data_IF_224921296688
#
_entry.id   IF_224921296688
#
_cell.length_a   1.000
_cell.length_b   1.000
_cell.length_c   1.000
_cell.angle_alpha   90.00
_cell.angle_beta   90.00
_cell.angle_gamma   90.00
#
_symmetry.space_group_name_H-M   'P 1'
#
loop_
_entity.id
_entity.type
_entity.pdbx_description
1 polymer ?
#
# COMPACT_ATOMS: atom_id res chain seq x y z
N UNK A 1 20.02 20.97 -13.75
CA UNK A 1 20.65 20.29 -13.24
C UNK A 1 22.17 20.59 -12.61
N UNK A 2 22.21 20.29 -11.38
CA UNK A 2 23.58 20.86 -10.27
C UNK A 2 24.41 19.57 -10.36
N UNK A 3 25.68 20.34 -11.32
CA UNK A 3 26.65 19.96 -11.55
C UNK A 3 26.96 18.22 -10.30
N UNK A 4 27.01 18.43 -9.10
CA UNK A 4 27.05 17.00 -8.53
C UNK A 4 25.79 15.97 -8.69
N UNK A 5 24.88 16.90 -9.53
CA UNK A 5 23.64 15.21 -9.41
C UNK A 5 23.88 15.08 -11.19
N UNK A 6 24.30 15.44 -11.60
CA UNK A 6 25.03 15.14 -13.07
C UNK A 6 26.10 14.28 -13.37
N UNK A 7 27.06 14.33 -12.36
CA UNK A 7 28.13 13.16 -11.61
C UNK A 7 27.50 12.36 -11.25
N UNK A 8 26.54 12.08 -10.32
CA UNK A 8 25.72 10.79 -9.55
C UNK A 8 25.12 9.88 -10.79
N UNK A 9 24.31 11.19 -11.69
CA UNK A 9 24.06 10.20 -12.59
C UNK A 9 24.73 9.21 -13.81
N UNK A 10 25.94 10.05 -13.60
CA UNK A 10 26.52 9.43 -14.65
C UNK A 10 27.06 8.09 -13.93
N UNK A 11 27.44 8.39 -13.19
CA UNK A 11 28.04 7.07 -12.10
C UNK A 11 27.10 5.88 -11.97
N UNK A 12 25.62 6.34 -11.91
CA UNK A 12 24.37 5.60 -12.14
C UNK A 12 24.34 4.54 -13.34
N UNK A 13 24.27 5.45 -14.57
CA UNK A 13 24.21 5.28 -15.55
C UNK A 13 25.31 4.14 -15.69
N UNK A 14 26.88 4.73 -15.10
CA UNK A 14 27.94 3.19 -15.32
C UNK A 14 27.79 1.96 -14.83
N UNK A 15 27.11 2.24 -13.65
CA UNK A 15 26.51 0.87 -12.63
C UNK A 15 25.58 0.39 -13.46
N UNK A 16 24.97 0.78 -14.00
CA UNK A 16 23.27 0.51 -14.59
C UNK A 16 24.07 -0.65 -15.94
N UNK A 17 25.47 0.08 -16.72
CA UNK A 17 25.34 -0.54 -17.93
C UNK A 17 26.76 -1.74 -17.55
N UNK A 18 26.54 -2.02 -16.18
CA UNK A 18 27.99 -2.86 -15.52
C UNK A 18 29.29 -2.49 -16.20
N UNK A 19 29.35 -1.02 -16.20
CA UNK A 19 30.74 -0.64 -16.03
C UNK A 19 31.43 -0.96 -15.19
N UNK A 20 30.85 -0.53 -13.88
CA UNK A 20 31.21 -1.25 -12.52
C UNK A 20 30.26 -2.02 -11.96
N UNK A 21 30.39 -3.34 -11.95
CA UNK A 21 30.47 -4.25 -10.99
C UNK A 21 30.06 -3.93 -9.39
N UNK A 22 29.04 -4.88 -8.78
CA UNK A 22 28.77 -4.81 -7.61
C UNK A 22 30.17 -5.12 -6.69
N UNK A 23 30.66 -4.59 -5.59
CA UNK A 23 31.88 -4.81 -5.23
C UNK A 23 33.19 -4.27 -5.33
N UNK A 24 32.83 -3.78 -6.58
CA UNK A 24 34.16 -2.80 -7.60
C UNK A 24 34.56 -1.63 -7.00
N UNK A 25 35.78 -0.88 -6.96
CA UNK A 25 36.32 0.24 -6.06
C UNK A 25 35.91 1.03 -7.03
N UNK A 26 35.19 2.13 -6.86
CA UNK A 26 35.07 3.39 -7.63
C UNK A 26 36.04 4.31 -7.49
N UNK A 27 36.69 5.32 -8.31
CA UNK A 27 38.04 6.00 -8.08
C UNK A 27 37.60 6.58 -7.07
N UNK A 28 38.75 6.99 -6.03
CA UNK A 28 38.55 8.14 -5.02
C UNK A 28 38.04 9.49 -4.96
N UNK A 29 37.65 9.95 -4.47
CA UNK A 29 37.10 11.37 -4.22
C UNK A 29 38.47 12.12 -5.52
N UNK A 30 39.52 12.15 -4.62
CA UNK A 30 40.78 12.93 -5.28
C UNK A 30 40.89 12.30 -6.98
N UNK A 31 40.59 11.05 -6.87
CA UNK A 31 40.58 10.79 -8.79
C UNK A 31 39.77 11.03 -9.79
N UNK A 32 38.31 11.14 -8.89
CA UNK A 32 37.48 11.59 -9.74
C UNK A 32 37.02 13.13 -9.79
N UNK A 33 38.37 13.73 -9.06
CA UNK A 33 38.47 15.59 -9.31
C UNK A 33 39.06 15.37 -10.34
N UNK A 34 40.59 14.71 -10.57
CA UNK A 34 40.99 14.67 -11.48
C UNK A 34 40.15 13.97 -12.79
N UNK A 35 39.62 13.05 -12.89
CA UNK A 35 39.20 12.96 -14.39
C UNK A 35 37.86 13.31 -14.61
N UNK A 36 37.06 14.48 -14.01
CA UNK A 36 36.16 14.83 -14.07
C UNK A 36 35.98 16.20 -13.91
N UNK A 37 37.37 16.76 -13.57
CA UNK A 37 37.57 18.23 -14.20
C UNK A 37 36.77 19.84 -12.43
N UNK A 38 35.77 18.52 -12.14
CA UNK A 38 35.04 19.30 -10.96
C UNK A 38 35.38 19.39 -9.82
N UNK A 39 35.16 20.20 -8.40
CA UNK A 39 35.44 20.44 -7.15
C UNK A 39 35.75 19.45 -6.65
N UNK A 40 36.51 19.13 -6.00
CA UNK A 40 36.30 18.38 -4.64
C UNK A 40 35.13 18.05 -3.69
N UNK A 41 34.38 18.92 -3.62
CA UNK A 41 32.97 19.56 -2.68
C UNK A 41 31.82 19.02 -3.76
N UNK A 42 32.17 19.22 -5.10
CA UNK A 42 30.96 18.63 -5.58
C UNK A 42 31.08 17.16 -5.74
N UNK A 43 32.24 16.58 -6.28
CA UNK A 43 32.32 15.35 -6.30
C UNK A 43 31.89 14.67 -4.89
N UNK A 44 32.36 15.62 -3.77
CA UNK A 44 32.45 14.56 -2.43
C UNK A 44 30.40 14.90 -2.16
N UNK A 45 29.53 15.99 -2.60
CA UNK A 45 28.25 15.46 -2.59
C UNK A 45 27.40 14.80 -3.80
N UNK A 46 28.19 14.11 -4.47
CA UNK A 46 27.91 13.13 -5.73
C UNK A 46 28.13 12.13 -5.31
N UNK A 47 29.43 11.44 -4.23
CA UNK A 47 29.44 10.41 -3.67
C UNK A 47 28.34 9.95 -2.22
N UNK A 48 28.00 11.84 -1.80
CA UNK A 48 27.29 11.21 -0.82
C UNK A 48 25.74 10.84 -1.25
N UNK A 49 25.45 11.80 -2.49
CA UNK A 49 24.01 10.97 -2.71
C UNK A 49 23.85 9.91 -3.27
N UNK A 50 24.98 9.25 -3.92
CA UNK A 50 24.80 8.36 -4.10
C UNK A 50 25.17 6.91 -2.93
N UNK A 51 25.83 7.55 -1.66
CA UNK A 51 25.49 6.33 -0.56
C UNK A 51 24.39 6.60 -0.02
N UNK A 52 23.80 8.05 -0.05
CA UNK A 52 22.59 8.01 0.41
C UNK A 52 21.24 7.00 -0.35
N UNK A 53 21.75 7.17 -1.59
CA UNK A 53 20.62 6.14 -2.67
C UNK A 53 21.24 4.63 -2.63
N UNK A 54 22.02 4.64 -1.18
CA UNK A 54 22.52 2.85 -1.83
C UNK A 54 23.20 2.28 -2.93
N UNK A 55 23.50 2.97 -3.58
CA UNK A 55 24.02 2.61 -5.30
C UNK A 55 25.66 2.55 -4.60
N UNK A 56 26.46 3.07 -3.57
CA UNK A 56 27.49 2.59 -3.02
C UNK A 56 27.82 2.73 -1.74
N UNK A 57 28.87 2.42 -0.79
CA UNK A 57 29.52 1.99 0.32
C UNK A 57 30.90 2.63 0.39
N UNK A 58 30.84 3.73 1.50
CA UNK A 58 32.04 3.79 2.23
C UNK A 58 32.51 2.73 2.84
N UNK A 59 33.94 2.28 2.95
CA UNK A 59 34.94 1.26 3.97
C UNK A 59 35.54 1.85 4.43
N UNK A 60 35.68 2.12 5.46
CA UNK A 60 36.56 2.98 6.59
C UNK A 60 38.29 2.97 6.04
N UNK A 61 38.96 3.74 5.65
CA UNK A 61 40.43 3.49 5.26
C UNK A 61 40.54 2.97 3.62
N UNK A 62 39.85 2.27 3.12
CA UNK A 62 39.75 1.98 1.48
C UNK A 62 39.22 2.34 0.56
N UNK A 63 38.01 3.69 0.75
CA UNK A 63 37.10 3.95 -0.25
C UNK A 63 35.92 3.67 -0.58
N UNK A 64 34.98 3.93 -1.81
CA UNK A 64 33.82 4.08 -1.78
C UNK A 64 33.77 2.36 -2.79
N UNK A 65 32.72 2.00 -2.78
CA UNK A 65 32.16 0.52 -3.45
C UNK A 65 31.44 0.56 -3.90
N UNK A 66 31.03 0.03 -4.75
CA UNK A 66 29.59 0.08 -5.53
C UNK A 66 28.90 -0.91 -4.44
N UNK A 67 27.83 -0.97 -4.01
CA UNK A 67 26.69 -1.58 -2.83
C UNK A 67 26.41 -3.14 -4.01
N UNK A 68 26.62 -4.20 -3.06
CA UNK A 68 25.94 -5.05 -3.73
C UNK A 68 24.46 -4.87 -3.74
N UNK A 69 24.13 -5.04 -4.66
CA UNK A 69 22.44 -4.96 -5.26
C UNK A 69 21.70 -6.35 -5.21
N UNK A 70 20.61 -6.41 -3.67
CA UNK A 70 19.79 -7.82 -4.31
C UNK A 70 19.86 -6.97 -5.62
N UNK A 71 19.38 -8.35 -6.33
CA UNK A 71 19.77 -8.23 -7.85
C UNK A 71 17.77 -8.18 -8.14
N UNK A 72 17.26 -6.98 -8.56
CA UNK A 72 16.20 -7.11 -8.48
C UNK A 72 15.83 -7.82 -9.91
N UNK A 73 15.70 -8.94 -10.06
CA UNK A 73 15.00 -9.69 -11.36
C UNK A 73 13.50 -9.56 -11.07
N UNK A 74 12.97 -8.86 -12.24
CA UNK A 74 11.30 -9.43 -12.02
C UNK A 74 11.20 -10.94 -11.62
N UNK A 75 10.09 -10.84 -10.37
CA UNK A 75 9.63 -11.96 -10.81
C UNK A 75 8.86 -12.40 -11.87
N UNK A 76 9.16 -13.76 -13.07
CA UNK A 76 8.18 -14.10 -13.78
C UNK A 76 6.82 -14.47 -13.43
N UNK A 77 6.10 -13.41 -14.43
CA UNK A 77 4.89 -13.00 -14.32
C UNK A 77 3.94 -14.25 -14.24
N UNK A 78 2.77 -14.38 -13.00
CA UNK A 78 2.23 -15.31 -12.71
C UNK A 78 1.98 -16.19 -13.96
N UNK A 79 0.85 -16.55 -13.81
CA UNK A 79 -0.26 -17.72 -14.77
C UNK A 79 -0.99 -16.35 -15.20
N UNK A 80 -1.50 -16.33 -16.35
CA UNK A 80 -2.18 -15.09 -16.95
C UNK A 80 -3.09 -14.89 -16.13
N UNK A 81 -4.02 -16.16 -15.93
CA UNK A 81 -5.25 -16.19 -14.84
C UNK A 81 -5.82 -17.25 -14.19
N UNK A 82 -5.93 -17.00 -13.01
CA UNK A 82 -5.61 -18.18 -12.14
C UNK A 82 -7.72 -17.66 -12.03
N UNK A 83 -8.14 -19.58 -11.33
CA UNK A 83 -9.70 -19.62 -10.81
C UNK A 83 -8.97 -20.22 -9.63
N UNK A 84 -10.42 -19.58 -8.87
CA UNK A 84 -10.85 -20.21 -7.61
C UNK A 84 -12.09 -20.00 -6.99
N UNK A 85 -12.66 -21.47 -7.43
CA UNK A 85 -14.33 -21.54 -7.69
C UNK A 85 -14.61 -21.31 -6.09
N UNK A 86 -13.91 -21.94 -4.72
CA UNK A 86 -14.10 -21.73 -3.72
C UNK A 86 -12.93 -20.76 -2.81
N UNK A 87 -13.04 -19.22 -2.33
CA UNK A 87 -12.35 -19.10 -1.12
C UNK A 87 -12.28 -19.44 -0.07
N UNK A 88 -10.83 -20.10 0.42
CA UNK A 88 -10.82 -20.39 1.71
C UNK A 88 -9.10 -19.97 2.41
N UNK A 89 -9.49 -18.71 2.97
CA UNK A 89 -8.31 -18.24 3.86
C UNK A 89 -8.37 -17.37 4.73
N UNK A 90 -9.88 -17.29 5.38
CA UNK A 90 -10.26 -16.42 6.25
C UNK A 90 -9.54 -17.12 7.81
N UNK A 91 -9.58 -18.50 8.12
CA UNK A 91 -8.72 -18.95 9.11
C UNK A 91 -7.35 -19.17 9.18
N UNK A 92 -6.77 -18.86 8.17
CA UNK A 92 -4.83 -18.55 8.08
C UNK A 92 -5.00 -17.34 8.49
N UNK A 93 -5.56 -16.22 7.84
CA UNK A 93 -5.22 -14.81 7.97
C UNK A 93 -6.04 -13.99 9.73
N UNK A 94 -7.03 -14.47 10.28
CA UNK A 94 -7.26 -14.76 11.50
C UNK A 94 -5.70 -15.32 11.95
N UNK A 95 -5.35 -16.15 12.33
CA UNK A 95 -4.34 -16.73 13.10
C UNK A 95 -3.43 -15.86 12.68
N UNK A 96 -2.63 -15.47 11.61
CA UNK A 96 -1.48 -14.57 11.57
C UNK A 96 -1.69 -13.35 12.45
N UNK A 97 -2.94 -12.43 12.06
CA UNK A 97 -3.30 -11.67 12.75
C UNK A 97 -3.43 -11.49 14.22
N UNK A 98 -3.93 -12.58 14.60
CA UNK A 98 -3.77 -12.56 16.32
C UNK A 98 -2.52 -12.86 16.92
N UNK A 99 -2.01 -13.30 16.36
CA UNK A 99 -0.13 -13.82 16.69
C UNK A 99 0.56 -12.80 16.75
N UNK A 100 -0.05 -11.83 16.00
CA UNK A 100 1.30 -10.62 15.81
C UNK A 100 0.26 -8.93 16.67
N UNK A 101 -0.82 -9.21 17.51
CA UNK A 101 -1.32 -8.36 18.63
C UNK A 101 -0.28 -8.22 19.84
N UNK A 102 0.67 -9.32 20.04
CA UNK A 102 1.35 -8.86 21.46
C UNK A 102 1.72 -7.74 21.47
N UNK A 103 2.22 -6.61 21.83
CA UNK A 103 2.85 -5.30 22.26
C UNK A 103 4.43 -5.58 22.02
N UNK A 104 4.41 -6.19 22.91
CA UNK A 104 6.30 -7.19 22.76
C UNK A 104 6.43 -7.33 21.83
N UNK A 105 5.58 -7.92 20.14
CA UNK A 105 6.42 -8.20 19.18
C UNK A 105 6.62 -6.96 18.03
N UNK A 106 7.53 -6.98 17.08
CA UNK A 106 7.97 -5.92 16.36
C UNK A 106 7.05 -6.11 15.00
N UNK A 107 6.23 -4.60 14.93
CA UNK A 107 4.98 -5.33 13.69
C UNK A 107 5.43 -4.81 12.62
N UNK A 108 5.94 -5.30 12.05
CA UNK A 108 6.50 -5.54 10.55
C UNK A 108 5.02 -6.06 9.76
N UNK A 109 4.51 -6.76 10.37
CA UNK A 109 3.44 -7.59 9.74
C UNK A 109 2.06 -6.77 9.73
N UNK A 110 2.08 -5.57 10.20
CA UNK A 110 0.94 -5.04 10.82
C UNK A 110 0.51 -3.94 9.64
N UNK A 111 -0.77 -3.99 9.16
CA UNK A 111 -1.21 -3.45 7.98
C UNK A 111 -1.64 -2.12 8.10
N UNK A 112 -1.49 -1.41 9.44
CA UNK A 112 -1.77 -0.18 9.88
C UNK A 112 -0.08 0.61 10.16
N UNK A 113 -0.28 1.92 9.82
CA UNK A 113 0.37 2.77 10.46
C UNK A 113 0.91 2.88 11.47
N UNK A 114 2.20 3.44 12.07
CA UNK A 114 2.32 3.57 13.25
C UNK A 114 0.81 4.67 13.80
N UNK A 115 0.68 4.25 14.78
CA UNK A 115 -0.76 5.37 15.42
C UNK A 115 -0.01 6.46 16.09
N UNK A 116 1.20 6.46 16.85
CA UNK A 116 1.84 7.64 17.07
C UNK A 116 2.18 8.87 15.69
N UNK A 117 2.23 8.71 14.46
CA UNK A 117 2.20 9.32 13.47
C UNK A 117 0.53 10.61 13.35
N UNK A 118 -0.21 10.15 13.94
CA UNK A 118 -1.66 10.59 14.00
C UNK A 118 -1.60 12.28 14.88
N UNK A 119 -2.70 12.73 14.80
CA UNK A 119 -2.87 14.04 15.28
C UNK A 119 -3.97 13.93 16.55
N UNK A 120 -3.43 13.01 17.62
CA UNK A 120 -5.12 12.55 18.37
C UNK A 120 -5.22 13.52 19.31
N UNK A 121 -4.21 14.62 19.88
CA UNK A 121 -4.54 15.52 20.41
C UNK A 121 -5.49 16.60 19.64
N UNK A 122 -5.54 17.27 18.78
CA UNK A 122 -6.35 17.76 17.76
C UNK A 122 -7.27 17.22 17.71
N UNK A 123 -7.99 15.69 17.20
CA UNK A 123 -8.92 15.06 17.30
C UNK A 123 -9.46 14.81 18.39
N UNK A 124 -9.21 14.59 19.38
CA UNK A 124 -9.51 14.29 20.72
C UNK A 124 -10.23 16.03 20.98
N UNK A 125 -9.65 17.46 20.57
CA UNK A 125 -10.23 18.61 20.72
C UNK A 125 -11.75 18.76 19.94
N UNK A 126 -11.38 18.46 19.11
CA UNK A 126 -12.67 18.32 18.18
C UNK A 126 -13.42 17.70 18.90
N UNK A 127 -13.75 16.10 19.35
CA UNK A 127 -14.51 15.48 19.84
C UNK A 127 -15.36 16.03 21.13
N UNK A 128 -14.13 16.72 21.57
CA UNK A 128 -14.46 17.60 23.19
C UNK A 128 -15.49 18.95 22.74
N UNK A 129 -15.40 19.49 21.78
CA UNK A 129 -15.96 20.12 20.97
C UNK A 129 -17.70 20.29 20.95
N UNK A 130 -17.33 18.87 20.12
CA UNK A 130 -18.85 18.55 19.36
C UNK A 130 -19.57 18.10 20.55
N UNK A 131 -18.84 17.33 21.50
CA UNK A 131 -19.60 16.72 22.83
C UNK A 131 -20.41 17.51 23.73
N UNK A 132 -19.76 19.17 23.61
CA UNK A 132 -20.79 20.50 24.38
C UNK A 132 -21.96 20.42 23.33
N UNK A 133 -22.00 20.53 22.43
CA UNK A 133 -22.98 21.53 21.41
C UNK A 133 -23.89 20.06 20.55
N UNK A 134 -23.41 18.91 20.57
CA UNK A 134 -24.54 18.04 20.15
C UNK A 134 -25.63 18.04 20.93
N UNK A 135 -26.56 17.77 20.13
CA UNK A 135 -28.00 17.79 20.36
C UNK A 135 -28.84 16.50 20.51
N UNK A 136 -29.95 16.18 21.28
CA UNK A 136 -30.12 14.51 21.02
C UNK A 136 -30.34 14.19 19.24
N UNK A 137 -31.29 15.29 18.44
CA UNK A 137 -31.76 14.94 17.01
C UNK A 137 -30.12 14.48 16.42
N UNK A 138 -29.30 14.95 16.76
CA UNK A 138 -27.57 15.15 15.91
C UNK A 138 -27.27 13.09 15.83
N UNK A 139 -27.76 12.12 16.62
CA UNK A 139 -28.08 10.71 16.93
C UNK A 139 -28.92 10.85 15.51
N UNK A 140 -29.61 11.03 15.04
CA UNK A 140 -30.63 10.72 13.67
C UNK A 140 -30.69 11.02 12.57
N UNK A 141 -29.73 12.58 12.79
CA UNK A 141 -29.27 12.94 11.44
C UNK A 141 -28.41 12.37 10.45
N UNK A 142 -27.63 11.40 11.60
CA UNK A 142 -26.18 10.53 10.59
C UNK A 142 -26.83 8.93 10.25
N UNK A 143 -28.08 8.95 10.49
CA UNK A 143 -28.48 8.06 9.34
C UNK A 143 -27.64 7.74 7.72
N UNK A 144 -27.79 6.52 7.40
CA UNK A 144 -27.37 6.87 5.55
C UNK A 144 -28.04 7.66 5.13
N UNK A 145 -27.57 8.79 4.28
CA UNK A 145 -26.29 8.16 4.00
C UNK A 145 -24.92 8.87 4.66
N UNK A 146 -25.27 9.29 5.76
CA UNK A 146 -24.29 10.30 7.01
C UNK A 146 -24.31 11.25 7.09
N UNK A 147 -23.74 12.32 8.35
CA UNK A 147 -23.40 13.50 8.12
C UNK A 147 -23.25 14.26 7.11
N UNK A 148 -24.29 15.45 6.20
CA UNK A 148 -24.09 15.72 5.41
C UNK A 148 -23.10 16.71 5.45
N UNK A 149 -22.46 17.48 6.35
CA UNK A 149 -21.44 18.37 6.40
C UNK A 149 -20.00 17.41 6.32
N UNK A 150 -20.49 16.48 6.71
CA UNK A 150 -18.50 15.63 6.13
C UNK A 150 -18.95 15.11 4.80
N UNK A 151 -19.75 14.59 4.40
CA UNK A 151 -20.58 14.58 2.84
C UNK A 151 -19.76 15.88 1.85
N UNK A 152 -20.12 16.93 2.50
CA UNK A 152 -19.74 17.87 1.35
C UNK A 152 -18.08 18.42 1.62
N UNK A 153 -17.49 17.86 2.78
CA UNK A 153 -15.97 18.07 3.38
C UNK A 153 -15.89 16.84 2.23
N UNK A 154 -15.73 15.73 2.31
CA UNK A 154 -15.60 15.17 1.39
C UNK A 154 -15.75 15.25 -0.22
N UNK A 155 -16.67 15.74 -0.19
CA UNK A 155 -16.94 16.20 -2.11
C UNK A 155 -16.00 17.22 -2.70
N UNK A 156 -16.18 18.21 -1.00
CA UNK A 156 -14.70 19.30 -1.77
C UNK A 156 -13.46 19.05 -2.21
N UNK A 157 -13.17 17.66 -1.33
CA UNK A 157 -11.66 17.11 -1.75
C UNK A 157 -11.19 15.99 -3.04
N UNK A 158 -12.74 16.05 -3.19
CA UNK A 158 -12.68 15.65 -4.81
C UNK A 158 -13.01 16.37 -5.81
N UNK A 159 -13.30 17.49 -5.37
CA UNK A 159 -13.19 18.83 -6.50
C UNK A 159 -12.01 19.64 -6.72
N UNK A 160 -11.24 19.58 -5.48
CA UNK A 160 -9.57 19.91 -5.32
C UNK A 160 -8.66 19.19 -6.33
N UNK A 161 -9.49 17.91 -6.66
CA UNK A 161 -8.12 17.24 -7.80
C UNK A 161 -9.20 17.21 -9.06
N UNK A 162 -10.42 18.04 -9.61
CA UNK A 162 -10.98 17.86 -10.38
C UNK A 162 -12.22 17.66 -10.77
N UNK A 163 -12.30 16.41 -9.75
CA UNK A 163 -13.98 15.70 -9.66
C UNK A 163 -14.84 16.16 -9.54
N UNK A 164 -15.61 15.96 -10.18
CA UNK A 164 -17.18 16.18 -9.98
C UNK A 164 -18.08 15.12 -9.67
N UNK A 165 -18.11 14.93 -7.41
CA UNK A 165 -18.68 13.58 -6.87
C UNK A 165 -20.01 14.33 -6.11
N UNK A 166 -21.25 14.64 -6.19
CA UNK A 166 -21.77 14.82 -5.62
C UNK A 166 -21.88 14.60 -3.90
N UNK A 167 -22.18 15.22 -3.13
CA UNK A 167 -22.65 14.61 -1.63
C UNK A 167 -23.49 14.17 -1.88
N UNK A 168 -24.58 13.29 -2.61
CA UNK A 168 -25.76 12.81 -2.57
C UNK A 168 -25.14 11.53 -3.05
N UNK A 169 -24.11 11.33 -3.44
CA UNK A 169 -23.38 9.81 -3.93
C UNK A 169 -22.57 9.24 -3.00
N UNK A 170 -22.09 10.18 -2.05
CA UNK A 170 -21.24 9.65 -1.09
C UNK A 170 -21.93 8.59 0.38
N UNK A 171 -21.65 7.78 0.37
CA UNK A 171 -22.39 7.35 2.01
C UNK A 171 -21.04 6.78 3.03
N UNK A 172 -20.93 7.27 4.14
CA UNK A 172 -20.61 7.08 5.38
C UNK A 172 -20.67 6.16 5.81
N UNK A 173 -19.20 5.38 6.08
CA UNK A 173 -19.19 3.93 6.88
C UNK A 173 -18.51 3.34 7.49
N UNK A 174 -18.21 2.34 8.12
CA UNK A 174 -17.80 2.07 9.31
C UNK A 174 -16.18 1.81 9.41
N UNK A 175 -15.53 2.51 8.53
CA UNK A 175 -14.51 2.29 7.26
C UNK A 175 -14.15 2.08 6.30
N UNK A 176 -12.96 1.52 5.82
CA UNK A 176 -13.51 1.33 4.16
C UNK A 176 -14.04 0.07 3.86
N UNK A 177 -13.39 -1.01 4.66
CA UNK A 177 -13.68 -2.33 4.52
C UNK A 177 -15.55 -2.34 4.54
N UNK A 178 -16.24 -1.83 5.64
CA UNK A 178 -17.44 -1.25 5.21
C UNK A 178 -17.97 -1.34 4.01
N UNK A 179 -17.24 0.02 2.93
CA UNK A 179 -17.40 0.35 1.92
C UNK A 179 -17.85 -0.62 0.91
N UNK A 180 -16.41 -1.47 0.89
CA UNK A 180 -16.08 -2.16 -0.20
C UNK A 180 -17.11 -3.63 -0.07
N UNK A 181 -17.12 -4.21 1.02
CA UNK A 181 -17.88 -5.23 1.33
C UNK A 181 -19.73 -4.47 0.98
N UNK A 182 -20.10 -3.49 1.09
CA UNK A 182 -21.46 -2.76 0.68
C UNK A 182 -21.37 -2.70 -0.57
N UNK A 183 -20.23 -2.35 -1.25
CA UNK A 183 -19.84 -2.01 -2.98
C UNK A 183 -20.17 -3.40 -3.13
N UNK A 184 -19.05 -4.59 -2.57
CA UNK A 184 -20.07 -6.00 -3.39
C UNK A 184 -20.97 -6.62 -3.77
N UNK A 185 -21.94 -6.30 -2.41
CA UNK A 185 -23.14 -6.66 -2.32
C UNK A 185 -24.34 -5.90 -2.68
N UNK A 186 -23.50 -4.61 -3.70
CA UNK A 186 -24.85 -3.61 -4.09
C UNK A 186 -24.64 -4.13 -5.80
N UNK A 187 -23.96 -4.73 -6.16
CA UNK A 187 -23.18 -5.04 -7.48
C UNK A 187 -23.35 -6.53 -8.11
N UNK A 188 -23.20 -7.47 -6.79
CA UNK A 188 -23.35 -8.99 -6.99
C UNK A 188 -24.08 -9.84 -6.25
N UNK A 189 -24.35 -11.10 -6.71
CA UNK A 189 -24.87 -11.95 -5.78
C UNK A 189 -24.41 -13.10 -6.04
N UNK A 190 -24.25 -14.01 -4.71
CA UNK A 190 -23.77 -15.36 -4.52
C UNK A 190 -23.60 -16.30 -5.81
N UNK A 191 -22.48 -16.71 -6.13
CA UNK A 191 -21.77 -17.32 -7.46
C UNK A 191 -21.20 -16.55 -8.27
N UNK A 192 -21.17 -15.17 -8.09
CA UNK A 192 -20.94 -14.68 -8.93
C UNK A 192 -19.54 -14.51 -9.32
N UNK A 193 -18.36 -13.66 -10.41
CA UNK A 193 -17.30 -13.87 -10.44
C UNK A 193 -17.02 -12.63 -10.58
N UNK A 194 -15.89 -12.44 -9.72
CA UNK A 194 -14.99 -10.99 -9.29
C UNK A 194 -13.66 -10.94 -9.32
N UNK A 195 -13.13 -9.87 -10.49
CA UNK A 195 -11.69 -9.97 -10.64
C UNK A 195 -11.00 -9.53 -9.70
N UNK A 196 -10.05 -10.10 -9.28
CA UNK A 196 -8.60 -9.57 -7.93
C UNK A 196 -7.68 -9.18 -8.61
N UNK A 197 -6.24 -8.64 -8.27
CA UNK A 197 -5.09 -8.68 -8.20
C UNK A 197 -4.60 -10.22 -7.68
N UNK A 198 -3.58 -10.05 -8.17
CA UNK A 198 -2.72 -11.50 -7.85
C UNK A 198 -1.59 -10.91 -7.14
N UNK A 199 -0.69 -10.37 -6.10
CA UNK A 199 -1.58 -10.63 -5.32
C UNK A 199 -2.49 -9.67 -4.92
N UNK A 200 -3.10 -9.76 -4.20
CA UNK A 200 -4.10 -8.41 -3.63
C UNK A 200 -4.53 -8.51 -2.29
N UNK A 201 -5.08 -7.50 -1.56
CA UNK A 201 -5.84 -7.30 -0.49
C UNK A 201 -5.80 -8.40 -0.02
N UNK A 202 -5.58 -9.02 1.14
CA UNK A 202 -6.53 -9.96 2.01
C UNK A 202 -7.54 -9.55 2.37
N UNK A 203 -8.37 -8.74 2.95
CA UNK A 203 -9.67 -8.48 2.96
C UNK A 203 -10.40 -8.25 1.38
N UNK A 204 -10.14 -7.86 0.47
CA UNK A 204 -10.72 -8.68 -0.36
C UNK A 204 -11.32 -10.50 -0.81
N UNK A 205 -10.01 -11.20 -0.56
CA UNK A 205 -10.64 -13.00 -0.67
C UNK A 205 -11.24 -13.02 0.45
N UNK A 206 -11.09 -12.27 1.74
CA UNK A 206 -11.56 -12.47 2.71
C UNK A 206 -13.70 -12.12 2.41
N UNK A 207 -13.75 -10.75 1.95
CA UNK A 207 -15.17 -10.48 1.72
C UNK A 207 -15.67 -11.21 0.50
N UNK A 208 -14.87 -12.12 -1.03
CA UNK A 208 -15.22 -13.11 -2.02
C UNK A 208 -15.79 -14.51 -0.92
N UNK A 209 -14.68 -14.70 -0.03
CA UNK A 209 -15.21 -16.29 0.91
C UNK A 209 -16.74 -15.97 1.54
N UNK A 210 -16.98 -14.80 2.39
CA UNK A 210 -17.39 -14.54 3.39
C UNK A 210 -19.35 -14.48 2.60
N UNK A 211 -19.40 -13.95 1.00
CA UNK A 211 -19.70 -13.44 0.13
C UNK A 211 -20.19 -14.25 -0.72
N UNK A 212 -19.57 -15.93 -0.67
CA UNK A 212 -20.04 -17.07 -1.63
C UNK A 212 -19.23 -16.45 -3.04
N UNK A 213 -19.00 -15.17 -2.91
CA UNK A 213 -18.23 -14.85 -4.65
C UNK A 213 -17.29 -16.04 -4.78
N UNK A 214 -16.86 -15.98 -6.59
CA UNK A 214 -15.43 -17.14 -7.08
C UNK A 214 -14.58 -15.45 -7.58
N UNK A 215 -13.47 -15.83 -6.79
CA UNK A 215 -12.27 -15.21 -7.27
C UNK A 215 -12.20 -15.49 -9.13
N UNK A 216 -10.98 -14.40 -9.40
CA UNK A 216 -11.01 -14.45 -10.50
C UNK A 216 -9.37 -13.97 -10.37
N UNK A 217 -8.15 -14.30 -10.40
CA UNK A 217 -7.00 -13.71 -9.95
C UNK A 217 -6.41 -13.43 -11.20
N UNK A 218 -6.17 -12.10 -11.50
CA UNK A 218 -5.47 -11.47 -12.83
C UNK A 218 -3.72 -11.02 -12.63
N UNK A 219 -2.73 -11.83 -13.34
CA UNK A 219 -1.45 -11.25 -12.97
C UNK A 219 -1.30 -10.14 -12.69
N UNK A 220 -0.76 -9.72 -11.83
CA UNK A 220 -0.41 -8.09 -11.48
C UNK A 220 1.49 -8.04 -11.26
N UNK A 221 2.19 -7.26 -11.94
CA UNK A 221 3.12 -6.70 -11.76
C UNK A 221 3.81 -5.89 -11.09
N UNK A 222 5.06 -5.98 -10.16
CA UNK A 222 5.12 -5.11 -9.10
C UNK A 222 5.29 -3.75 -9.21
N UNK A 223 5.51 -3.28 -10.77
CA UNK A 223 5.71 -2.11 -10.40
C UNK A 223 4.20 -1.66 -11.51
N UNK A 224 3.87 -2.62 -12.53
CA UNK A 224 3.35 -1.83 -14.02
C UNK A 224 1.90 -1.88 -13.35
N UNK A 225 1.50 -2.94 -12.45
CA UNK A 225 0.49 -3.32 -11.59
C UNK A 225 -0.63 -4.45 -13.16
N UNK A 226 -1.62 -4.50 -12.97
CA UNK A 226 -2.64 -5.66 -13.29
C UNK A 226 -2.16 -5.93 -15.02
N UNK A 227 -2.03 -6.28 -15.18
CA UNK A 227 -2.46 -6.53 -16.84
C UNK A 227 -3.09 -6.48 -17.44
N UNK A 228 -3.59 -5.19 -18.30
CA UNK A 228 -4.83 -5.09 -19.21
C UNK A 228 -5.14 -6.26 -19.94
N UNK A 229 -4.31 -6.81 -20.32
CA UNK A 229 -4.34 -7.81 -21.95
C UNK A 229 -4.68 -9.19 -21.16
N UNK A 230 -4.81 -9.68 -19.76
CA UNK A 230 -4.88 -10.70 -19.12
C UNK A 230 -6.22 -10.22 -18.64
N UNK A 231 -6.59 -8.77 -18.50
CA UNK A 231 -7.55 -8.88 -17.92
C UNK A 231 -8.67 -8.39 -18.77
N UNK A 232 -8.50 -8.04 -19.89
CA UNK A 232 -9.91 -7.95 -21.24
C UNK A 232 -9.89 -9.66 -21.51
N UNK A 233 -8.88 -10.78 -21.60
CA UNK A 233 -9.01 -12.04 -21.66
C UNK A 233 -10.10 -12.48 -21.01
N UNK A 234 -9.78 -12.31 -19.08
CA UNK A 234 -10.75 -12.59 -18.08
C UNK A 234 -12.06 -12.35 -18.41
N UNK A 235 -11.93 -10.94 -18.65
CA UNK A 235 -13.64 -10.74 -19.26
C UNK A 235 -14.76 -11.22 -20.29
N UNK A 236 -13.38 -11.55 -21.30
CA UNK A 236 -13.95 -12.20 -22.39
C UNK A 236 -14.37 -13.63 -22.44
N UNK A 237 -13.73 -14.26 -21.23
CA UNK A 237 -13.74 -15.70 -20.70
C UNK A 237 -14.78 -16.06 -20.05
N UNK A 238 -15.12 -15.34 -19.03
CA UNK A 238 -16.15 -15.37 -18.09
C UNK A 238 -16.92 -13.95 -18.06
N UNK A 239 -18.44 -14.31 -17.18
CA UNK A 239 -18.97 -13.40 -16.70
C UNK A 239 -19.08 -12.94 -15.22
N UNK A 240 -18.09 -12.12 -15.39
CA UNK A 240 -17.26 -11.27 -14.17
C UNK A 240 -18.16 -9.82 -13.98
N UNK A 241 -18.64 -9.73 -12.98
CA UNK A 241 -19.89 -8.73 -12.28
C UNK A 241 -19.08 -7.70 -12.05
N UNK A 242 -18.13 -7.82 -11.30
CA UNK A 242 -17.06 -6.60 -10.57
C UNK A 242 -15.65 -6.85 -10.69
N UNK A 243 -15.03 -6.01 -10.27
CA UNK A 243 -13.39 -5.80 -10.16
C UNK A 243 -12.70 -5.36 -8.99
N UNK A 244 -12.34 -5.68 -8.14
CA UNK A 244 -12.33 -4.93 -6.70
C UNK A 244 -10.51 -5.07 -6.73
N UNK A 245 -9.93 -3.82 -7.25
CA UNK A 245 -8.56 -3.27 -7.03
C UNK A 245 -8.28 -2.41 -6.56
N UNK A 246 -7.05 -1.93 -6.14
CA UNK A 246 -6.25 -0.96 -5.70
C UNK A 246 -5.48 -0.25 -6.74
N UNK A 247 -5.79 1.08 -7.21
CA UNK A 247 -4.74 1.29 -8.59
C UNK A 247 -3.94 2.51 -7.76
N UNK A 248 -3.92 3.04 -6.07
CA UNK A 248 -3.18 3.97 -5.97
C UNK A 248 -2.38 3.10 -4.47
N UNK A 249 -0.87 3.22 -4.68
CA UNK A 249 -0.20 2.77 -3.73
C UNK A 249 -0.80 0.84 -2.96
N UNK A 250 -0.94 0.18 -3.85
CA UNK A 250 -1.27 -1.05 -3.89
C UNK A 250 -0.68 -2.21 -2.61
N UNK A 251 -1.74 -2.89 -1.77
CA UNK A 251 -1.35 -3.59 -0.62
C UNK A 251 -1.45 -4.52 -1.39
N UNK A 252 -0.20 -5.51 -1.27
CA UNK A 252 1.36 -5.54 -0.76
C UNK A 252 2.38 -4.93 -1.80
N UNK A 253 1.95 -4.53 -2.62
CA UNK A 253 3.18 -4.47 -3.62
C UNK A 253 3.37 -2.95 -4.05
N UNK A 254 2.64 -2.00 -3.50
CA UNK A 254 2.85 -0.92 -3.16
C UNK A 254 2.54 0.22 -4.59
N UNK A 255 2.41 -0.43 -5.96
CA UNK A 255 2.76 0.24 -6.95
C UNK A 255 1.81 1.36 -6.77
N UNK A 256 1.38 2.49 -8.10
CA UNK A 256 0.73 3.24 -8.46
C UNK A 256 0.69 3.01 -9.98
N UNK A 257 -0.54 3.10 -10.35
CA UNK A 257 -0.90 2.61 -12.18
C UNK A 257 -0.63 4.10 -12.55
N UNK A 258 -0.32 4.43 -13.39
CA UNK A 258 -0.45 5.24 -13.86
C UNK A 258 -1.56 5.91 -15.14
N UNK A 259 -1.53 7.37 -15.16
CA UNK A 259 -2.83 8.16 -15.54
C UNK A 259 -3.25 7.18 -17.04
N UNK A 260 -2.77 7.33 -17.80
CA UNK A 260 -3.18 6.45 -19.00
C UNK A 260 -3.32 4.77 -18.55
N UNK A 261 -3.06 4.04 -18.40
CA UNK A 261 -3.71 2.67 -17.46
C UNK A 261 -4.90 3.02 -16.71
N UNK A 262 -4.72 3.80 -16.08
CA UNK A 262 -6.16 4.13 -15.16
C UNK A 262 -7.23 4.06 -16.30
N UNK A 263 -7.17 5.14 -17.10
CA UNK A 263 -8.14 5.22 -18.46
C UNK A 263 -8.39 4.22 -19.00
N UNK A 264 -7.31 3.30 -19.35
CA UNK A 264 -7.87 2.39 -20.78
C UNK A 264 -8.50 1.70 -19.55
N UNK A 265 -7.98 0.80 -18.01
CA UNK A 265 -8.69 0.14 -17.49
C UNK A 265 -10.05 0.38 -17.63
N UNK A 266 -10.37 1.65 -17.13
CA UNK A 266 -11.49 2.22 -16.73
C UNK A 266 -12.88 2.03 -18.01
N UNK A 267 -12.33 2.85 -19.29
CA UNK A 267 -12.93 2.39 -20.74
C UNK A 267 -13.06 0.79 -20.75
N UNK A 268 -11.65 -0.11 -20.77
CA UNK A 268 -11.82 -1.89 -21.04
C UNK A 268 -13.40 -2.39 -19.72
N UNK A 269 -13.21 -1.74 -18.53
CA UNK A 269 -14.23 -2.61 -17.41
C UNK A 269 -15.72 -1.36 -17.93
N UNK A 270 -15.85 -0.71 -18.83
CA UNK A 270 -17.16 -0.24 -19.22
C UNK A 270 -17.21 -0.61 -20.21
N UNK A 271 -16.68 -1.02 -21.33
CA UNK A 271 -16.99 -2.02 -22.66
C UNK A 271 -17.96 -3.23 -21.79
N UNK A 272 -17.11 -3.60 -21.41
CA UNK A 272 -17.66 -4.82 -20.78
C UNK A 272 -18.73 -5.04 -19.59
N UNK A 273 -19.30 -4.08 -19.00
CA UNK A 273 -20.62 -3.48 -18.14
C UNK A 273 -20.17 -4.41 -16.85
N UNK A 274 -18.71 -4.26 -16.41
CA UNK A 274 -17.98 -4.95 -15.40
C UNK A 274 -17.92 -3.58 -14.19
N UNK A 275 -18.64 -3.31 -13.03
CA UNK A 275 -18.29 -2.13 -12.09
C UNK A 275 -16.72 -2.61 -11.27
N UNK A 276 -15.78 -0.93 -11.15
CA UNK A 276 -15.00 -1.67 -10.80
C UNK A 276 -15.07 -1.09 -9.31
N UNK A 277 -14.47 -1.83 -8.11
CA UNK A 277 -14.72 -1.43 -7.04
C UNK A 277 -13.31 -1.11 -6.80
N UNK A 278 -13.07 0.21 -6.29
CA UNK A 278 -11.80 0.97 -6.30
C UNK A 278 -11.44 0.81 -4.75
N UNK A 279 -10.09 0.22 -4.04
CA UNK A 279 -9.89 0.11 -2.72
C UNK A 279 -8.71 1.69 -2.81
N UNK A 280 -8.99 2.74 -2.37
CA UNK A 280 -7.66 3.67 -2.10
C UNK A 280 -7.93 4.65 -1.22
N UNK A 281 -7.56 3.66 -0.08
CA UNK A 281 -7.21 4.06 1.22
C UNK A 281 -5.87 4.04 1.45
N UNK A 282 -5.11 3.76 0.95
CA UNK A 282 -3.30 5.13 0.37
C UNK A 282 -3.15 6.39 -0.37
N UNK A 283 -4.04 6.50 -0.81
CA UNK A 283 -3.96 7.90 -1.56
C UNK A 283 -3.45 9.04 -1.29
N UNK A 284 -3.53 9.29 0.11
CA UNK A 284 -3.18 10.45 0.59
C UNK A 284 -1.49 10.02 0.92
N UNK A 285 -0.81 8.77 0.71
CA UNK A 285 0.49 8.50 1.29
C UNK A 285 1.37 8.37 0.24
N UNK A 286 0.97 9.50 -0.53
CA UNK A 286 1.78 9.46 -1.78
C UNK A 286 3.41 10.05 -1.60
N UNK A 287 4.32 10.13 -2.27
CA UNK A 287 5.61 10.95 -2.08
C UNK A 287 5.87 11.84 -2.84
N UNK A 288 5.32 11.63 -4.04
CA UNK A 288 5.54 12.75 -5.69
C UNK A 288 5.12 14.14 -5.18
N UNK A 289 4.78 15.16 -6.08
CA UNK A 289 4.63 16.12 -5.91
C UNK A 289 3.12 16.68 -5.70
N UNK A 290 2.75 15.84 -6.60
CA UNK A 290 1.38 15.53 -7.15
C UNK A 290 0.64 14.27 -6.36
N UNK A 291 -0.70 14.65 -5.83
CA UNK A 291 -2.07 12.98 -5.69
C UNK A 291 -2.17 12.47 -6.46
N UNK A 292 -2.10 11.40 -6.65
CA UNK A 292 -2.32 10.79 -8.10
C UNK A 292 -3.90 10.34 -8.00
N UNK A 293 -4.38 10.51 -9.06
CA UNK A 293 -5.85 10.26 -8.99
C UNK A 293 -6.31 9.04 -9.24
N UNK A 294 -7.15 9.10 -7.99
CA UNK A 294 -8.25 7.50 -8.50
C UNK A 294 -8.63 6.94 -10.00
N UNK A 295 -9.04 5.70 -10.32
CA UNK A 295 -9.37 5.30 -11.52
C UNK A 295 -10.98 5.84 -12.02
N UNK A 296 -11.61 6.65 -10.54
CA UNK A 296 -12.68 6.72 -10.75
C UNK A 296 -12.95 8.36 -11.58
N UNK A 297 -11.74 9.05 -11.52
CA UNK A 297 -11.66 10.58 -12.27
C UNK A 297 -11.53 10.44 -13.74
N UNK A 298 -11.48 9.04 -14.47
CA UNK A 298 -12.09 8.25 -15.88
C UNK A 298 -13.39 7.79 -15.64
N UNK A 299 -14.60 7.65 -15.22
CA UNK A 299 -15.42 6.83 -15.25
C UNK A 299 -16.39 7.89 -15.55
N UNK A 300 -17.12 8.32 -16.69
CA UNK A 300 -18.13 9.11 -16.89
C UNK A 300 -19.41 8.06 -16.91
N UNK A 301 -19.59 6.81 -16.44
CA UNK A 301 -21.23 5.83 -17.10
C UNK A 301 -21.14 5.38 -15.37
N UNK A 302 -20.75 6.31 -14.01
CA UNK A 302 -20.86 5.45 -12.96
C UNK A 302 -20.93 4.40 -12.75
N UNK A 303 -19.34 3.59 -13.37
CA UNK A 303 -19.01 2.10 -12.95
C UNK A 303 -18.30 2.24 -12.25
N UNK A 304 -17.82 3.38 -11.72
CA UNK A 304 -16.31 2.91 -10.29
C UNK A 304 -17.39 3.38 -9.50
N UNK A 305 -17.28 2.54 -8.17
CA UNK A 305 -17.27 2.89 -6.72
C UNK A 305 -16.12 2.84 -6.02
N UNK A 306 -16.15 3.77 -5.63
CA UNK A 306 -14.69 4.38 -5.03
C UNK A 306 -14.48 4.40 -3.02
N UNK A 307 -13.93 3.89 -2.65
CA UNK A 307 -13.59 3.32 -1.59
C UNK A 307 -12.61 3.82 -0.79
N UNK A 308 -12.46 4.57 0.13
CA UNK A 308 -11.62 5.21 0.99
C UNK A 308 -12.38 5.49 2.68
N UNK A 309 -10.94 5.90 3.03
CA UNK A 309 -11.35 6.31 4.54
C UNK A 309 -9.96 6.89 5.27
N UNK A 310 -10.24 7.41 6.77
CA UNK A 310 -9.24 8.20 7.16
C UNK A 310 -8.73 7.52 8.14
N UNK A 311 -8.39 6.07 8.25
CA UNK A 311 -7.82 4.91 9.01
C UNK A 311 -6.31 4.85 8.62
N UNK A 312 -5.95 5.01 7.39
CA UNK A 312 -4.52 4.91 7.19
C UNK A 312 -3.95 6.22 7.45
N UNK A 313 -4.35 7.35 7.15
CA UNK A 313 -3.70 9.34 6.62
C UNK A 313 -4.17 9.70 8.19
N UNK A 314 -4.82 9.55 9.32
CA UNK A 314 -5.25 10.19 9.69
C UNK A 314 -5.43 9.78 11.25
N UNK A 315 -6.80 8.95 11.46
CA UNK A 315 -7.09 7.93 12.49
C UNK A 315 -8.10 6.40 12.68
N UNK A 316 -7.21 5.60 13.24
CA UNK A 316 -7.53 4.24 12.58
C UNK A 316 -9.24 4.00 13.23
N UNK A 317 -9.04 4.58 14.52
CA UNK A 317 -9.89 3.86 16.06
C UNK A 317 -10.99 4.29 15.42
N UNK A 318 -11.05 5.78 14.97
CA UNK A 318 -12.61 6.67 14.64
C UNK A 318 -14.14 5.77 13.77
N UNK A 319 -13.04 4.65 12.95
CA UNK A 319 -13.87 3.57 11.67
C UNK A 319 -14.80 4.41 11.03
N UNK A 320 -13.90 5.90 10.49
CA UNK A 320 -15.03 6.51 9.52
C UNK A 320 -14.37 6.47 7.78
N UNK A 321 -14.88 5.66 7.20
CA UNK A 321 -14.72 5.52 5.50
C UNK A 321 -15.61 6.35 5.03
N UNK A 322 -15.91 5.89 3.04
CA UNK A 322 -16.86 6.45 2.37
C UNK A 322 -16.76 5.62 1.24
N UNK A 323 -18.13 5.63 0.28
CA UNK A 323 -17.96 4.58 -0.87
C UNK A 323 -18.69 6.58 -1.80
N UNK A 324 -17.91 6.93 -2.56
CA UNK A 324 -19.08 7.22 -3.74
C UNK A 324 -18.80 6.57 -4.53
N UNK A 325 -20.47 6.17 -4.45
CA UNK A 325 -20.64 5.55 -5.21
C UNK A 325 -22.78 5.43 -6.60
N UNK A 326 -21.97 7.16 -7.20
CA UNK A 326 -22.67 7.34 -8.10
C UNK A 326 -24.22 6.90 -8.21
N UNK A 327 -24.96 6.03 -9.20
CA UNK A 327 -26.11 5.43 -9.48
C UNK A 327 -26.50 4.14 -7.86
N UNK A 328 -25.53 3.61 -7.75
CA UNK A 328 -25.33 2.78 -6.93
C UNK A 328 -25.72 3.18 -5.33
N UNK A 329 -25.44 4.60 -4.56
CA UNK A 329 -25.65 5.17 -3.41
C UNK A 329 -26.64 4.75 -2.61
N UNK A 330 -27.90 4.51 -3.43
CA UNK A 330 -29.35 4.43 -2.73
C UNK A 330 -29.29 3.26 -2.24
N UNK A 331 -28.95 2.02 -3.50
CA UNK A 331 -28.44 0.72 -2.45
C UNK A 331 -27.52 0.46 -1.59
N UNK A 332 -26.84 0.90 -1.36
CA UNK A 332 -25.48 0.93 -0.60
C UNK A 332 -26.07 1.14 0.85
N UNK A 333 -26.94 2.66 0.91
CA UNK A 333 -28.02 3.16 1.80
C UNK A 333 -28.64 2.09 2.71
N UNK A 334 -29.34 1.67 1.53
CA UNK A 334 -30.33 0.32 1.75
C UNK A 334 -29.69 -0.81 2.71
N UNK A 335 -28.35 -1.55 2.09
CA UNK A 335 -27.58 -2.39 2.82
C UNK A 335 -27.19 -2.19 4.01
N UNK A 336 -26.67 -1.14 4.15
CA UNK A 336 -26.21 0.07 5.45
C UNK A 336 -27.21 -0.10 6.61
N UNK A 337 -28.34 0.30 5.94
CA UNK A 337 -29.66 -0.06 7.09
C UNK A 337 -29.97 -0.89 7.34
N UNK A 338 -29.70 -2.16 6.87
CA UNK A 338 -29.69 -3.68 6.67
C UNK A 338 -28.72 -4.12 7.68
N UNK A 339 -27.45 -3.50 7.80
CA UNK A 339 -26.13 -4.41 8.24
C UNK A 339 -25.69 -3.89 10.01
N UNK A 340 -25.51 -2.30 9.55
CA UNK A 340 -24.56 -1.82 10.83
C UNK A 340 -25.11 -0.50 10.94
N UNK A 341 -26.55 0.01 9.96
CA UNK A 341 -27.68 1.14 10.31
C UNK A 341 -26.76 2.41 10.08
N UNK A 342 -26.09 3.15 11.07
CA UNK A 342 -25.10 3.70 10.67
C UNK A 342 -23.97 3.94 11.31
N UNK A 343 -22.73 5.06 10.74
CA UNK A 343 -21.34 4.64 12.00
C UNK A 343 -21.49 5.95 12.93
N UNK A 344 -20.35 5.87 14.10
CA UNK A 344 -20.81 6.88 15.14
C UNK A 344 -21.10 8.36 14.78
N UNK A 345 -22.05 8.74 15.04
CA UNK A 345 -22.28 10.31 14.96
C UNK A 345 -21.27 11.22 15.66
N UNK A 346 -20.76 11.04 17.26
CA UNK A 346 -19.64 12.29 17.72
C UNK A 346 -18.56 11.65 16.74
N UNK A 347 -17.65 10.65 15.87
CA UNK A 347 -17.26 10.48 15.55
C UNK A 347 -16.96 11.42 14.23
N UNK A 348 -18.13 11.03 13.12
CA UNK A 348 -18.35 11.73 12.04
C UNK A 348 -18.18 13.13 12.51
N UNK A 349 -19.40 14.11 13.43
CA UNK A 349 -19.20 15.60 13.95
C UNK A 349 -17.89 15.83 14.46
N UNK A 350 -16.76 15.56 14.82
CA UNK A 350 -15.30 15.64 15.12
C UNK A 350 -14.56 15.82 13.82
N UNK A 351 -15.00 14.80 13.06
CA UNK A 351 -14.19 14.88 11.70
C UNK A 351 -14.65 16.29 11.09
N UNK A 352 -15.89 16.75 11.08
CA UNK A 352 -16.36 17.55 10.72
C UNK A 352 -15.41 19.22 11.00
N UNK A 353 -15.58 19.08 12.60
CA UNK A 353 -14.75 20.28 13.01
C UNK A 353 -12.93 20.04 12.61
N UNK A 354 -12.94 19.04 12.72
CA UNK A 354 -11.26 19.02 12.72
C UNK A 354 -11.21 19.35 11.35
N UNK A 355 -11.87 18.74 10.12
CA UNK A 355 -11.16 19.04 8.32
C UNK A 355 -11.71 20.63 7.93
N UNK A 356 -12.85 21.43 9.03
CA UNK A 356 -12.77 22.45 8.45
C UNK A 356 -11.77 23.98 8.76
N UNK A 357 -10.46 23.17 9.64
CA UNK A 357 -9.52 23.82 10.17
C UNK A 357 -8.20 23.19 9.23
N UNK A 358 -7.53 24.16 8.90
CA UNK A 358 -6.73 24.05 7.66
C UNK A 358 -5.46 23.11 8.12
N UNK A 359 -5.40 22.42 9.45
CA UNK A 359 -4.68 21.29 9.89
C UNK A 359 -4.46 19.81 9.34
N UNK A 360 -5.45 19.93 8.57
CA UNK A 360 -5.80 17.97 7.70
C UNK A 360 -4.22 18.42 6.78
N UNK A 361 -4.58 19.07 5.64
CA UNK A 361 -3.45 19.44 4.60
C UNK A 361 -2.01 19.35 5.47
N UNK A 362 -1.25 20.27 6.51
CA UNK A 362 -0.57 20.60 6.81
C UNK A 362 -0.03 18.98 8.11
N UNK A 363 -1.00 18.31 8.06
CA UNK A 363 -0.86 16.99 8.76
C UNK A 363 -0.20 16.02 7.95
N UNK A 364 -0.99 16.25 6.70
CA UNK A 364 -0.48 15.21 5.60
C UNK A 364 0.42 15.27 5.02
N UNK A 365 0.75 16.29 5.25
CA UNK A 365 2.34 17.17 4.45
C UNK A 365 3.74 16.57 5.54
N UNK A 366 3.52 16.42 6.82
CA UNK A 366 4.23 16.01 7.63
C UNK A 366 4.31 14.70 7.73
N UNK A 367 3.18 13.71 7.24
CA UNK A 367 2.96 12.73 7.60
C UNK A 367 3.69 11.49 6.49
N UNK A 368 3.44 12.11 5.09
CA UNK A 368 3.88 11.77 3.79
C UNK A 368 5.74 11.73 4.39
N UNK A 369 6.20 12.98 4.66
CA UNK A 369 7.84 13.19 4.64
C UNK A 369 7.66 11.81 6.00
N UNK A 370 7.42 11.83 6.97
CA UNK A 370 7.91 11.08 7.95
C UNK A 370 7.60 9.49 7.55
N UNK A 371 6.70 9.28 6.52
CA UNK A 371 6.89 7.66 6.12
C UNK A 371 8.05 7.53 5.09
N UNK A 372 8.15 8.30 4.21
CA UNK A 372 9.10 8.32 3.14
C UNK A 372 10.65 8.31 3.66
N UNK A 373 10.79 9.03 5.10
CA UNK A 373 12.57 9.14 5.76
C UNK A 373 12.14 8.23 5.89
N UNK A 374 11.02 7.23 7.12
CA UNK A 374 11.45 5.86 7.77
C UNK A 374 11.36 4.56 6.68
N UNK A 375 10.92 4.75 5.60
CA UNK A 375 11.11 3.94 4.59
C UNK A 375 11.98 3.80 3.97
N UNK A 376 12.83 5.21 3.94
CA UNK A 376 14.20 4.99 3.41
C UNK A 376 14.80 4.15 4.60
N UNK A 377 14.68 4.50 5.93
CA UNK A 377 15.80 3.77 6.82
C UNK A 377 15.77 2.30 6.66
N UNK A 378 14.37 1.98 6.47
CA UNK A 378 14.09 0.55 6.48
C UNK A 378 14.64 0.13 5.46
N UNK A 379 14.97 0.49 4.21
CA UNK A 379 15.40 -0.09 3.38
C UNK A 379 16.92 -0.59 3.18
N UNK A 380 17.06 0.93 3.71
CA UNK A 380 18.60 0.57 4.16
C UNK A 380 19.41 -0.15 5.18
N UNK A 381 18.36 -0.67 5.83
CA UNK A 381 18.88 -1.13 6.96
C UNK A 381 18.68 -2.70 6.58
N UNK A 382 17.41 -3.17 5.49
CA UNK A 382 17.28 -4.15 4.91
C UNK A 382 18.21 -4.35 3.49
N UNK A 383 18.73 -3.28 3.05
CA UNK A 383 20.04 -3.29 2.15
C UNK A 383 21.15 -4.46 2.63
N UNK A 384 21.35 -3.47 3.91
CA UNK A 384 22.75 -3.75 4.95
C UNK A 384 22.91 -5.32 5.23
N UNK A 385 21.85 -5.84 6.06
CA UNK A 385 21.56 -7.11 6.63
C UNK A 385 20.92 -7.98 6.28
N UNK A 386 20.32 -8.30 4.97
CA UNK A 386 19.55 -8.87 4.37
C UNK A 386 21.05 -10.03 3.63
N UNK A 387 20.21 -11.23 3.44
CA UNK A 387 22.01 -12.30 2.90
C UNK A 387 21.39 -12.03 1.34
N UNK A 388 22.53 -12.57 0.29
CA UNK A 388 22.31 -12.68 -1.47
C UNK A 388 21.43 -13.41 -1.36
N UNK A 389 20.34 -13.25 -2.74
CA UNK A 389 19.52 -13.62 -2.71
C UNK A 389 18.13 -13.23 -2.67
N UNK A 390 18.11 -12.56 -1.19
CA UNK A 390 17.06 -11.92 -1.04
C UNK A 390 16.76 -10.73 -2.05
N UNK A 391 15.35 -10.51 -2.51
CA UNK A 391 15.03 -8.91 -3.46
C UNK A 391 14.52 -8.49 -2.41
N UNK A 392 14.23 -7.00 -2.82
CA UNK A 392 13.45 -6.15 -2.40
C UNK A 392 12.88 -5.02 -3.43
N UNK A 393 11.51 -5.44 -3.22
CA UNK A 393 10.86 -4.20 -4.60
C UNK A 393 10.61 -2.94 -3.64
N UNK A 394 11.09 -2.05 -3.91
CA UNK A 394 10.85 -0.29 -3.30
C UNK A 394 9.93 0.34 -4.69
N UNK A 395 9.17 1.31 -3.94
CA UNK A 395 8.44 1.94 -4.45
C UNK A 395 8.11 3.49 -3.85
N UNK A 396 7.60 4.36 -4.88
CA UNK A 396 7.85 5.77 -3.90
C UNK A 396 6.22 6.10 -3.39
N UNK A 397 5.55 4.75 -2.90
CA UNK A 397 4.25 5.70 -2.11
C UNK A 397 4.17 4.52 -1.01
N UNK A 398 3.44 5.47 -0.22
CA UNK A 398 2.80 4.40 1.33
C UNK A 398 3.85 3.60 1.64
N UNK A 399 3.58 2.69 2.71
CA UNK A 399 5.01 2.80 3.68
C UNK A 399 5.05 1.01 3.80
N UNK A 400 4.94 0.13 2.51
CA UNK A 400 5.28 -1.71 2.95
C UNK A 400 6.34 -1.34 1.75
N UNK A 401 6.71 -2.45 2.21
CA UNK A 401 8.41 -3.13 1.25
C UNK A 401 7.38 -4.52 0.73
N UNK A 402 7.83 -5.17 -0.18
CA UNK A 402 7.61 -6.33 -1.00
C UNK A 402 9.06 -6.96 -0.90
N UNK A 403 9.17 -7.98 -0.20
CA UNK A 403 10.09 -8.60 0.05
C UNK A 403 10.16 -10.29 -1.15
N UNK A 404 11.56 -10.59 -1.40
CA UNK A 404 11.16 -12.18 -2.52
C UNK A 404 12.50 -12.60 -1.27
N UNK A 405 12.10 -13.84 -1.38
CA UNK A 405 13.11 -14.70 -0.70
C UNK A 405 13.76 -15.71 -1.60
N UNK A 406 14.78 -16.55 -1.60
CA UNK A 406 15.35 -17.48 -2.66
C UNK A 406 14.31 -18.21 -2.69
N UNK A 407 13.77 -18.54 -3.83
CA UNK A 407 12.67 -19.67 -4.50
C UNK A 407 12.24 -20.46 -3.35
N UNK A 408 12.96 -21.73 -3.05
CA UNK A 408 13.02 -22.48 -2.06
C UNK A 408 12.09 -22.28 -0.60
N UNK A 409 12.53 -21.22 -0.14
CA UNK A 409 12.45 -20.79 1.29
C UNK A 409 10.71 -20.36 1.22
N UNK A 410 10.03 -20.68 2.28
CA UNK A 410 8.71 -20.23 2.59
C UNK A 410 8.84 -19.12 3.67
N UNK A 411 8.22 -18.25 3.30
CA UNK A 411 8.08 -16.75 3.64
C UNK A 411 7.01 -17.03 5.35
N UNK A 412 5.63 -18.45 4.75
CA UNK A 412 5.17 -18.62 6.19
C UNK A 412 6.00 -19.36 7.47
N UNK A 413 7.16 -20.18 7.29
CA UNK A 413 7.90 -20.98 7.73
C UNK A 413 8.39 -19.98 8.50
N UNK A 414 9.65 -19.11 7.61
CA UNK A 414 9.83 -17.65 8.21
C UNK A 414 9.08 -16.84 9.11
N UNK A 415 7.95 -16.63 8.97
CA UNK A 415 6.69 -15.78 9.82
C UNK A 415 7.02 -16.69 11.09
N UNK A 416 6.64 -17.27 11.22
CA UNK A 416 6.62 -18.32 12.44
C UNK A 416 7.77 -18.73 13.27
N UNK A 417 8.57 -18.82 12.46
CA UNK A 417 9.89 -18.71 13.23
C UNK A 417 10.55 -16.93 13.78
N UNK A 418 10.54 -16.11 13.09
CA UNK A 418 9.95 -14.75 13.56
C UNK A 418 9.56 -13.94 14.79
N UNK A 419 8.17 -15.11 14.59
CA UNK A 419 7.23 -14.38 15.72
C UNK A 419 7.94 -15.09 16.91
N UNK A 420 8.61 -16.48 17.10
CA UNK A 420 8.91 -16.73 18.51
C UNK A 420 10.56 -16.01 18.84
N UNK A 421 10.48 -15.14 18.40
CA UNK A 421 11.49 -13.93 18.15
C UNK A 421 11.15 -12.64 18.31
N UNK A 422 9.76 -12.82 18.85
CA UNK A 422 9.28 -10.99 18.47
C UNK A 422 9.21 -10.38 17.33
N UNK A 423 9.48 -10.82 15.94
CA UNK A 423 8.96 -10.22 15.08
C UNK A 423 7.76 -10.79 14.45
N UNK A 424 6.93 -9.59 13.90
CA UNK A 424 5.76 -10.25 12.98
C UNK A 424 5.88 -10.20 11.51
N UNK A 425 6.26 -10.79 10.58
CA UNK A 425 5.92 -10.16 9.01
C UNK A 425 4.74 -10.89 8.71
N UNK A 426 4.45 -10.14 7.81
CA UNK A 426 3.07 -10.91 6.73
C UNK A 426 3.51 -11.62 5.21
N UNK A 427 3.56 -12.76 5.87
CA UNK A 427 3.74 -14.11 4.06
C UNK A 427 2.75 -13.52 2.93
N UNK A 428 3.58 -13.75 2.04
CA UNK A 428 2.57 -13.90 1.20
C UNK A 428 1.46 -14.74 0.51
N UNK A 429 1.50 -15.62 1.39
CA UNK A 429 -0.03 -16.54 1.10
C UNK A 429 -1.02 -15.76 1.75
N UNK A 430 -0.76 -14.53 2.46
CA UNK A 430 -2.32 -14.05 2.89
C UNK A 430 -2.75 -13.08 1.58
N UNK A 431 -2.29 -13.11 0.69
CA UNK A 431 -2.13 -12.24 -0.28
C UNK A 431 -2.89 -12.58 -1.69
N UNK A 432 -2.80 -14.19 -1.56
CA UNK A 432 -3.26 -14.84 -2.84
C UNK A 432 -3.68 -16.16 -2.21
N UNK A 433 -4.60 -16.60 -2.70
CA UNK A 433 -4.62 -18.01 -3.09
C UNK A 433 -3.99 -18.89 -3.23
N UNK A 434 -3.13 -18.73 -4.62
CA UNK A 434 -1.90 -19.78 -4.82
C UNK A 434 -0.61 -19.57 -4.21
N UNK A 435 -0.03 -20.64 -4.67
CA UNK A 435 1.20 -20.71 -3.86
C UNK A 435 2.46 -20.52 -4.26
N UNK A 436 2.26 -19.47 -5.21
CA UNK A 436 3.35 -18.67 -6.27
C UNK A 436 4.59 -17.63 -5.45
N UNK A 437 3.29 -17.11 -4.32
CA UNK A 437 3.44 -15.94 -3.51
C UNK A 437 4.35 -16.74 -1.70
N UNK A 438 4.45 -17.76 -2.26
CA UNK A 438 4.72 -18.55 -0.67
C UNK A 438 6.43 -18.35 -0.29
N UNK A 439 7.26 -17.94 -1.63
CA UNK A 439 8.40 -17.17 -0.84
C UNK A 439 8.69 -15.60 -0.83
N UNK A 440 7.28 -14.74 -0.38
CA UNK A 440 7.75 -13.24 -0.63
C UNK A 440 6.93 -13.46 0.82
N UNK A 441 6.97 -11.95 1.56
CA UNK A 441 6.24 -11.14 2.63
C UNK A 441 6.44 -9.20 2.23
N UNK A 442 5.23 -9.00 3.37
CA UNK A 442 5.12 -7.66 2.90
C UNK A 442 5.92 -6.78 4.04
N UNK A 443 6.54 -5.84 4.41
CA UNK A 443 7.34 -5.32 5.13
C UNK A 443 6.26 -3.46 5.60
N UNK A 444 6.28 -3.79 6.89
CA UNK A 444 5.67 -2.57 7.36
C UNK A 444 6.87 -1.51 7.88
N UNK A 445 6.86 -0.56 7.29
CA UNK A 445 7.76 0.43 7.61
C UNK A 445 7.81 1.70 8.14
N UNK A 446 6.13 1.84 8.60
CA UNK A 446 5.82 3.42 9.20
C UNK A 446 6.30 3.44 10.44
N UNK A 447 6.64 2.04 11.05
CA UNK A 447 6.76 2.56 12.85
C UNK A 447 8.14 3.15 13.08
N UNK A 448 8.76 3.69 13.97
CA UNK A 448 9.81 4.71 14.27
C UNK A 448 11.04 3.47 14.33
N UNK A 449 11.98 4.39 13.64
CA UNK A 449 13.11 3.56 13.18
C UNK A 449 14.48 3.62 14.18
N UNK A 450 14.53 2.81 15.16
CA UNK A 450 15.63 2.88 16.46
C UNK A 450 16.37 1.41 16.53
N UNK A 451 17.26 1.89 17.27
CA UNK A 451 17.84 0.09 17.69
C UNK A 451 16.84 -1.20 18.18
N UNK A 452 16.10 -1.20 18.39
CA UNK A 452 15.23 -2.07 18.46
C UNK A 452 14.62 -2.83 17.06
N UNK A 453 14.37 -1.66 15.88
CA UNK A 453 14.41 -2.38 14.58
C UNK A 453 15.20 -2.60 13.93
N UNK A 454 16.25 -2.14 14.21
CA UNK A 454 17.63 -2.14 13.57
C UNK A 454 18.22 -3.71 14.13
N UNK A 455 18.00 -4.31 15.67
CA UNK A 455 18.22 -5.83 16.04
C UNK A 455 17.25 -6.77 15.44
N UNK A 456 15.65 -6.39 14.77
CA UNK A 456 14.74 -7.23 14.64
C UNK A 456 15.67 -7.50 13.10
N UNK A 457 15.77 -6.59 12.34
CA UNK A 457 16.14 -6.47 10.90
C UNK A 457 17.27 -7.52 10.98
N UNK A 458 17.96 -7.11 11.72
CA UNK A 458 19.44 -8.22 11.54
C UNK A 458 19.27 -9.91 12.43
N UNK A 459 18.44 -9.97 13.57
CA UNK A 459 18.13 -11.39 13.95
C UNK A 459 16.94 -11.81 12.56
N UNK A 460 16.31 -11.29 12.22
CA UNK A 460 15.18 -11.90 10.12
C UNK A 460 16.46 -12.15 9.58
N UNK A 461 17.65 -11.53 9.66
CA UNK A 461 18.47 -11.51 8.30
C UNK A 461 19.55 -12.77 8.76
N UNK A 462 19.65 -13.04 9.90
CA UNK A 462 19.94 -13.98 10.63
C UNK A 462 18.98 -15.38 10.87
N UNK A 463 17.81 -15.62 10.48
CA UNK A 463 16.73 -16.44 10.31
C UNK A 463 16.55 -17.23 9.00
N UNK A 464 17.08 -15.86 8.17
CA UNK A 464 17.03 -16.62 6.20
C UNK A 464 17.75 -17.28 6.04
N UNK A 465 19.39 -16.72 6.93
CA UNK A 465 20.34 -17.40 6.51
C UNK A 465 20.42 -18.71 7.13
N UNK A 466 19.91 -19.19 8.36
CA UNK A 466 19.57 -20.77 9.19
C UNK A 466 19.00 -21.29 7.90
N UNK A 467 17.80 -21.12 7.50
CA UNK A 467 16.79 -20.90 6.81
C UNK A 467 17.54 -21.61 5.41
N UNK A 468 18.22 -20.81 4.79
CA UNK A 468 19.45 -21.08 3.63
C UNK A 468 19.95 -22.50 3.39
N UNK A 469 21.23 -22.06 4.54
CA UNK A 469 21.65 -23.36 5.17
C UNK A 469 21.43 -24.68 5.36
N UNK A 470 20.07 -25.09 5.95
CA UNK A 470 19.12 -26.51 6.31
C UNK A 470 18.70 -26.73 4.12
N UNK A 471 18.72 -26.03 3.41
CA UNK A 471 19.07 -26.42 2.34
C UNK A 471 19.47 -26.79 1.23
N UNK A 472 20.91 -26.50 1.84
CA UNK A 472 22.71 -27.30 1.26
C UNK A 472 22.99 -28.10 2.01
N UNK A 473 22.19 -28.61 3.65
CA UNK A 473 22.80 -29.81 3.87
C UNK A 473 21.45 -31.03 3.31
N UNK A 474 21.63 -32.04 2.95
CA UNK A 474 20.53 -33.53 2.51
C UNK A 474 20.26 -33.71 4.12
#
# INVERSE_FOLDING_TARGET
MKKYQRLAQQIISQIELGVWLPGDKLPSLREQVASSGMSFMTVGHAYQMLESQGRIVARPQSGYYVAARPTTHQPAPPAQVMRDEVVDINTYIFDVLQASRDPSVVPFASAFPDPRLFPLQQLNRSLANVSKTATAMSVIENLPPGNVDLRHAIARRYAQQGMNISPDEIVITAGALEALNLSLQAVTEPGDWVIVENPCFYGALQALERLKLKALSVATDVREGIDLSALEQALNDYPVKACWLMTNSQNPLGFTLSAEKKAQLVALLTRHNVTLIEDDVYSELYFGREKPLPAKAWDKQDMTLHCSSFSKCLVAGFRIGWVAAGKHARRIQQLQLMSTLSTSSPMQLALVDYLATKRYDAHLRRLRRTLAERKQQAWQSLLRHMPAGVKIHHNDSGYFLWLELPEQLDAGRLSEKALTHQISIAPGKMFSTSNIWTPFFRFNTSWGWGEREEQAVVQLAGLIREMMLHLVTP
#
